data_IF_974439256876
#
_entry.id   IF_974439256876
#
_cell.length_a   1.000
_cell.length_b   1.000
_cell.length_c   1.000
_cell.angle_alpha   90.00
_cell.angle_beta   90.00
_cell.angle_gamma   90.00
#
_symmetry.space_group_name_H-M   'P 1'
#
loop_
_entity.id
_entity.type
_entity.pdbx_description
1 polymer ?
#
# COMPACT_ATOMS: atom_id res chain seq x y z
N UNK A 1 6.61 -10.47 -10.01
CA UNK A 1 7.13 -11.71 -9.66
C UNK A 1 6.72 -12.54 -8.68
N UNK A 2 5.50 -12.13 -7.92
CA UNK A 2 4.23 -12.37 -6.95
C UNK A 2 4.86 -12.40 -5.51
N UNK A 3 6.10 -11.38 -5.18
CA UNK A 3 6.88 -11.68 -3.66
C UNK A 3 6.07 -10.33 -3.02
N UNK A 4 5.94 -10.48 -1.92
CA UNK A 4 5.38 -9.60 -0.93
C UNK A 4 6.65 -8.40 -1.14
N UNK A 5 6.49 -7.55 -1.09
CA UNK A 5 7.73 -6.32 -1.46
C UNK A 5 6.72 -4.92 -0.57
N UNK A 6 8.06 -4.47 0.22
CA UNK A 6 7.90 -3.32 1.05
C UNK A 6 8.67 -2.22 0.88
N UNK A 7 8.45 -0.99 0.99
CA UNK A 7 9.53 0.01 0.61
C UNK A 7 8.92 1.49 2.12
N UNK A 8 10.24 1.82 2.36
CA UNK A 8 9.72 3.04 3.39
C UNK A 8 10.84 3.76 3.40
N UNK A 9 9.79 5.09 3.66
CA UNK A 9 10.46 6.45 3.52
C UNK A 9 9.72 7.99 4.77
N UNK A 10 10.04 8.40 4.75
CA UNK A 10 9.56 9.75 5.86
C UNK A 10 9.36 10.66 4.75
N UNK A 11 7.99 10.95 4.73
CA UNK A 11 7.61 12.19 4.45
C UNK A 11 7.66 12.63 2.87
N UNK A 12 8.77 13.83 2.81
CA UNK A 12 9.22 14.01 1.42
C UNK A 12 9.41 12.54 0.65
N UNK A 13 10.21 12.17 1.28
CA UNK A 13 10.10 10.44 -0.04
C UNK A 13 9.32 9.87 0.13
N UNK A 14 8.13 10.05 0.26
CA UNK A 14 6.86 9.63 0.03
C UNK A 14 6.11 10.37 -1.12
N UNK A 15 6.52 11.56 -0.89
CA UNK A 15 6.27 12.43 -2.03
C UNK A 15 6.76 12.57 -3.63
N UNK A 16 7.96 11.62 -3.37
CA UNK A 16 8.79 11.38 -4.44
C UNK A 16 8.29 10.21 -5.13
N UNK A 17 7.90 9.59 -4.61
CA UNK A 17 7.22 7.83 -4.71
C UNK A 17 5.64 7.91 -4.82
N UNK A 18 5.13 9.24 -5.31
CA UNK A 18 3.37 9.20 -5.62
C UNK A 18 3.40 8.68 -6.57
N UNK A 19 4.19 8.82 -7.92
CA UNK A 19 4.13 8.37 -9.04
C UNK A 19 4.35 6.78 -9.08
N UNK A 20 5.44 6.23 -8.45
CA UNK A 20 5.15 4.61 -8.28
C UNK A 20 3.91 4.18 -7.50
N UNK A 21 3.80 4.70 -6.57
CA UNK A 21 2.21 4.51 -5.74
C UNK A 21 0.69 4.46 -6.50
N UNK A 22 1.17 5.57 -7.72
CA UNK A 22 -0.22 5.77 -8.74
C UNK A 22 0.08 4.36 -10.11
N UNK A 23 1.27 4.12 -9.97
CA UNK A 23 1.31 3.14 -10.80
C UNK A 23 1.56 1.60 -10.27
N UNK A 24 1.28 1.19 -9.27
CA UNK A 24 1.41 0.61 -8.11
C UNK A 24 -0.68 0.24 -8.31
N UNK A 25 -0.97 1.42 -8.07
CA UNK A 25 -2.94 1.00 -7.94
C UNK A 25 -3.29 1.22 -9.41
N UNK A 26 -2.23 1.25 -10.35
CA UNK A 26 -2.88 1.55 -12.23
C UNK A 26 -2.56 0.34 -12.26
N UNK A 27 -1.92 -0.64 -11.68
CA UNK A 27 -1.59 -2.20 -12.13
C UNK A 27 -2.09 -3.20 -11.19
N UNK A 28 -2.82 -3.09 -10.20
CA UNK A 28 -3.22 -3.93 -9.83
C UNK A 28 -2.40 -4.28 -8.57
N UNK A 29 -1.07 -3.91 -8.29
CA UNK A 29 0.14 -4.69 -8.05
C UNK A 29 -0.16 -4.67 -5.78
N UNK A 30 0.40 -5.41 -5.46
CA UNK A 30 0.46 -5.56 -4.07
C UNK A 30 1.61 -5.06 -3.33
N UNK A 31 1.77 -4.18 -2.46
CA UNK A 31 3.08 -3.75 -1.93
C UNK A 31 2.66 -2.68 -0.36
N UNK A 32 3.20 -3.05 0.31
CA UNK A 32 3.55 -2.36 1.61
C UNK A 32 4.25 -1.04 2.10
N UNK A 33 3.76 0.00 1.95
CA UNK A 33 4.38 1.54 1.82
C UNK A 33 4.15 1.72 3.45
N UNK A 34 5.56 2.00 4.15
CA UNK A 34 5.67 2.74 4.98
C UNK A 34 6.17 4.52 5.51
N UNK A 35 5.45 5.06 5.76
CA UNK A 35 5.52 6.28 5.76
C UNK A 35 6.22 6.45 7.29
N UNK A 36 7.01 6.95 7.78
CA UNK A 36 7.55 7.31 8.96
C UNK A 36 7.87 8.77 8.91
N UNK A 37 6.07 9.87 9.57
CA UNK A 37 6.36 11.28 9.20
C UNK A 37 7.08 11.70 9.95
N UNK A 38 7.69 12.95 9.51
CA UNK A 38 8.47 14.41 10.11
C UNK A 38 7.39 15.44 9.61
N UNK A 39 7.90 16.30 10.31
CA UNK A 39 7.80 17.89 9.95
C UNK A 39 7.29 18.45 8.82
N UNK A 40 6.93 18.87 8.48
CA UNK A 40 6.78 19.97 6.91
C UNK A 40 6.41 21.06 7.05
N UNK A 41 5.89 21.41 5.88
CA UNK A 41 6.07 21.20 4.63
C UNK A 41 7.91 21.73 3.79
N UNK A 42 7.54 21.12 2.32
CA UNK A 42 9.30 20.86 2.26
C UNK A 42 10.32 19.83 2.32
N UNK A 43 11.28 20.10 3.16
CA UNK A 43 12.00 19.33 3.41
C UNK A 43 11.60 19.11 5.00
N UNK A 44 11.03 19.91 5.47
CA UNK A 44 10.78 20.24 7.28
C UNK A 44 11.69 20.01 8.18
N UNK A 45 11.32 19.56 9.03
CA UNK A 45 12.37 19.24 10.31
C UNK A 45 12.83 17.61 10.06
N UNK A 46 13.68 17.12 11.17
CA UNK A 46 13.28 15.86 11.93
C UNK A 46 12.76 15.49 12.97
N UNK A 47 11.96 16.32 13.26
CA UNK A 47 10.95 16.06 14.45
C UNK A 47 10.23 15.28 14.19
N UNK A 48 9.29 14.39 14.71
CA UNK A 48 8.16 13.70 14.92
C UNK A 48 6.84 14.57 14.52
N UNK A 49 6.05 14.46 13.42
CA UNK A 49 4.72 15.20 13.46
C UNK A 49 4.06 13.70 12.61
N UNK A 50 2.82 14.01 12.86
CA UNK A 50 1.59 13.29 12.35
C UNK A 50 1.00 14.13 11.33
N UNK A 51 1.57 14.88 10.33
CA UNK A 51 0.98 16.17 9.45
C UNK A 51 0.84 15.64 8.01
N UNK A 52 1.14 13.71 7.65
CA UNK A 52 1.05 13.50 6.28
C UNK A 52 -0.40 12.97 6.43
N UNK A 53 -1.39 12.98 7.22
CA UNK A 53 -2.33 12.37 7.00
C UNK A 53 -3.03 12.53 5.33
N UNK A 54 -3.69 13.43 5.10
CA UNK A 54 -4.09 14.32 3.94
C UNK A 54 -3.29 13.60 2.64
N UNK A 55 -2.02 13.86 2.60
CA UNK A 55 -0.98 12.95 1.96
C UNK A 55 -1.36 11.85 1.82
N UNK A 56 -1.43 10.39 2.84
CA UNK A 56 -1.77 9.14 2.53
C UNK A 56 -3.24 8.86 2.15
N UNK A 57 -4.53 9.82 3.05
CA UNK A 57 -5.66 9.40 2.68
C UNK A 57 -6.36 9.82 1.58
N UNK A 58 -6.01 11.00 1.14
CA UNK A 58 -6.33 11.99 0.14
C UNK A 58 -5.50 12.13 -1.37
N UNK A 59 -4.18 12.06 -0.96
CA UNK A 59 -3.05 12.69 -2.23
C UNK A 59 -2.20 11.72 -2.77
N UNK A 60 -1.87 10.68 -2.51
CA UNK A 60 -0.99 9.87 -2.88
C UNK A 60 -0.23 9.23 -4.24
N UNK A 61 -0.74 10.05 -4.63
CA UNK A 61 -0.69 10.48 -6.08
C UNK A 61 -1.98 10.99 -6.88
N UNK A 62 -1.78 10.75 -8.68
CA UNK A 62 -2.52 10.73 -9.53
C UNK A 62 -3.73 10.11 -9.77
N UNK A 63 -4.93 10.10 -10.28
CA UNK A 63 -6.08 9.49 -10.71
C UNK A 63 -7.10 9.26 -9.96
N UNK A 64 -6.77 9.72 -8.51
CA UNK A 64 -7.83 9.57 -7.56
C UNK A 64 -8.19 8.04 -6.76
N UNK A 65 -6.92 7.29 -7.16
CA UNK A 65 -7.04 6.27 -6.35
C UNK A 65 -6.60 6.35 -4.89
N UNK A 66 -7.38 5.46 -4.09
CA UNK A 66 -7.60 5.12 -2.82
C UNK A 66 -6.58 4.21 -2.44
N UNK A 67 -5.48 4.76 -1.13
CA UNK A 67 -5.07 3.43 -0.14
C UNK A 67 -5.94 3.04 0.79
N UNK A 68 -5.72 1.96 1.56
CA UNK A 68 -5.57 1.41 2.65
C UNK A 68 -4.94 1.96 3.09
N UNK A 69 -5.20 2.73 4.27
CA UNK A 69 -4.02 3.36 5.60
C UNK A 69 -4.21 3.05 6.55
N UNK A 70 -3.39 2.34 7.35
CA UNK A 70 -2.93 1.79 8.73
C UNK A 70 -2.21 2.34 9.79
N UNK A 71 -2.65 2.81 10.64
CA UNK A 71 -1.98 3.85 11.62
C UNK A 71 -2.08 3.11 12.78
N UNK A 72 -0.74 2.37 13.55
CA UNK A 72 -0.17 1.98 14.75
C UNK A 72 -0.13 2.85 15.67
N UNK A 73 -0.81 2.55 17.07
CA UNK A 73 -1.08 3.47 18.41
C UNK A 73 0.43 2.86 19.21
N UNK A 74 0.85 1.55 18.83
CA UNK A 74 2.33 1.32 19.82
C UNK A 74 3.02 0.02 19.24
N UNK A 75 4.20 -0.43 19.39
CA UNK A 75 5.11 -1.00 18.62
C UNK A 75 4.73 -2.11 18.31
N UNK A 76 3.68 -3.01 18.96
CA UNK A 76 3.16 -4.24 19.38
C UNK A 76 2.42 -4.12 17.69
N UNK A 77 1.34 -3.03 17.87
CA UNK A 77 0.27 -2.68 16.60
C UNK A 77 1.22 -2.39 15.61
N UNK A 78 2.30 -1.70 15.07
CA UNK A 78 3.28 -1.40 13.96
C UNK A 78 3.82 -2.94 13.68
N UNK A 79 4.01 -3.70 14.64
CA UNK A 79 4.11 -5.40 14.41
C UNK A 79 3.33 -5.96 13.86
N UNK A 80 1.79 -6.19 14.19
CA UNK A 80 0.52 -6.69 13.67
C UNK A 80 0.11 -6.19 12.82
N UNK A 81 0.32 -4.80 12.50
CA UNK A 81 -0.78 -4.36 11.19
C UNK A 81 0.79 -4.10 10.25
N UNK A 82 2.11 -4.28 10.33
CA UNK A 82 2.67 -4.50 9.05
C UNK A 82 2.38 -5.67 8.63
N UNK A 83 1.78 -7.40 9.27
CA UNK A 83 1.52 -8.63 8.72
C UNK A 83 0.22 -8.50 7.59
N UNK A 84 -0.63 -7.26 8.99
CA UNK A 84 -2.18 -7.29 8.20
C UNK A 84 -2.18 -6.32 7.04
N UNK A 85 -1.01 -5.51 6.86
CA UNK A 85 -1.02 -4.41 5.54
C UNK A 85 -0.38 -5.54 4.52
N UNK A 86 0.52 -6.36 4.54
CA UNK A 86 1.11 -7.64 3.63
C UNK A 86 -0.33 -8.46 2.99
N UNK A 87 -1.45 -8.70 4.27
CA UNK A 87 -2.09 -9.57 3.34
C UNK A 87 -3.17 -9.02 2.94
N UNK A 88 -3.78 -7.93 3.73
CA UNK A 88 -4.50 -6.61 2.86
C UNK A 88 -4.47 -6.48 1.42
N UNK A 89 -2.65 -6.05 1.11
CA UNK A 89 -2.23 -5.79 0.16
C UNK A 89 -2.53 -6.97 -1.21
N UNK A 90 -1.86 -8.19 -0.64
CA UNK A 90 -2.21 -9.15 -1.71
C UNK A 90 -4.03 -9.45 -1.87
N UNK A 91 -4.75 -9.68 -0.85
CA UNK A 91 -6.24 -10.15 -0.91
C UNK A 91 -7.18 -9.13 -1.83
N UNK A 92 -6.61 -7.44 -1.94
CA UNK A 92 -7.42 -6.85 -2.45
C UNK A 92 -6.45 -6.52 -4.05
N UNK A 93 -5.33 -6.85 -3.82
CA UNK A 93 -4.19 -6.51 -4.66
C UNK A 93 -4.03 -4.84 -5.55
N UNK A 94 -3.59 -4.56 -4.44
CA UNK A 94 -3.37 -3.03 -4.37
C UNK A 94 -2.50 -2.50 -3.25
N UNK A 95 -1.68 -1.10 -3.08
CA UNK A 95 -0.96 -0.61 -2.13
C UNK A 95 -1.32 -0.42 -0.97
N UNK A 96 -0.99 -0.64 -0.14
CA UNK A 96 -0.96 -0.79 1.34
C UNK A 96 -0.44 0.41 2.13
N UNK A 97 -0.50 1.46 2.91
CA UNK A 97 0.06 2.51 3.81
C UNK A 97 0.16 1.96 5.19
N UNK A 98 1.19 1.89 5.80
CA UNK A 98 1.49 2.53 7.22
C UNK A 98 1.90 3.47 7.74
N UNK A 99 1.26 4.12 8.26
CA UNK A 99 1.56 5.51 8.72
C UNK A 99 2.08 5.43 10.01
N UNK A 100 3.08 5.70 10.20
CA UNK A 100 3.56 6.09 11.67
C UNK A 100 4.90 7.43 11.67
N UNK A 101 4.80 7.68 12.40
CA UNK A 101 5.90 9.28 12.57
C UNK A 101 7.32 8.44 13.49
N UNK A 102 7.97 9.37 13.74
CA UNK A 102 9.22 9.29 14.49
C UNK A 102 9.69 9.12 15.61
N UNK A 103 8.44 9.48 16.67
CA UNK A 103 8.40 9.03 17.94
C UNK A 103 8.05 7.42 17.79
N UNK A 104 7.31 6.68 17.13
CA UNK A 104 7.02 5.45 17.52
C UNK A 104 8.04 4.78 16.83
N UNK A 105 8.99 5.32 15.68
CA UNK A 105 10.12 4.62 14.99
C UNK A 105 11.09 4.56 16.44
N UNK A 106 11.07 5.18 17.84
CA UNK A 106 12.27 5.57 18.02
C UNK A 106 11.78 4.82 19.70
N UNK A 107 10.45 4.19 19.72
CA UNK A 107 10.32 3.88 21.36
C UNK A 107 10.35 2.08 21.06
N UNK A 108 10.80 1.83 22.40
CA UNK A 108 11.28 0.45 23.07
C UNK A 108 10.27 0.09 23.32
N UNK A 109 9.40 -0.99 23.18
CA UNK A 109 8.72 -2.02 24.09
C UNK A 109 8.38 -3.38 23.43
N UNK A 110 8.85 -4.16 24.62
CA UNK A 110 8.74 -5.41 24.73
C UNK A 110 7.72 -6.32 23.57
N UNK A 111 7.56 -6.62 22.37
CA UNK A 111 6.86 -7.24 21.74
C UNK A 111 6.72 -8.86 21.33
N UNK A 112 5.43 -9.33 20.75
CA UNK A 112 5.39 -10.93 20.83
C UNK A 112 5.26 -10.59 18.77
N UNK A 113 5.80 -11.74 18.33
CA UNK A 113 6.45 -11.69 17.10
C UNK A 113 5.40 -13.49 16.63
N UNK A 114 4.44 -13.85 17.30
CA UNK A 114 3.80 -14.66 17.35
C UNK A 114 2.38 -13.78 16.75
N UNK A 115 2.65 -14.35 15.24
CA UNK A 115 1.53 -13.73 13.56
C UNK A 115 0.72 -15.16 13.01
N UNK A 116 1.06 -15.83 14.02
CA UNK A 116 0.29 -16.96 13.31
C UNK A 116 0.40 -17.35 12.13
N UNK A 117 -0.32 -18.35 11.55
CA UNK A 117 0.10 -18.89 9.62
C UNK A 117 -0.02 -17.32 8.73
N UNK A 118 1.00 -17.63 8.19
CA UNK A 118 0.69 -16.52 6.94
C UNK A 118 0.21 -17.11 5.69
N UNK A 119 -1.12 -16.30 5.74
CA UNK A 119 -2.46 -16.51 3.85
C UNK A 119 -1.57 -16.38 3.30
N UNK A 120 -2.07 -17.32 2.33
CA UNK A 120 -1.38 -17.70 0.73
C UNK A 120 -3.00 -17.03 -0.18
N UNK A 121 -2.31 -16.34 -1.06
CA UNK A 121 -3.32 -15.47 -1.55
C UNK A 121 -3.05 -16.22 -2.88
N UNK A 122 -4.24 -16.23 -4.00
CA UNK A 122 -3.68 -16.70 -5.50
C UNK A 122 -2.61 -15.62 -5.84
N UNK A 123 -1.47 -16.18 -7.08
CA UNK A 123 -0.45 -15.17 -7.62
C UNK A 123 -0.59 -15.72 -8.83
N UNK A 124 -1.71 -16.20 -9.84
CA UNK A 124 -1.99 -16.42 -11.20
C UNK A 124 -1.68 -15.41 -12.01
N UNK A 125 -1.63 -14.41 -11.58
CA UNK A 125 -1.66 -12.86 -12.12
C UNK A 125 -0.30 -11.88 -12.25
N UNK A 126 1.08 -12.86 -11.51
CA UNK A 126 2.21 -12.95 -11.82
C UNK A 126 3.24 -13.13 -12.81
N UNK A 127 4.03 -12.25 -12.66
CA UNK A 127 4.82 -12.30 -14.28
C UNK A 127 6.08 -13.44 -13.97
N UNK A 128 5.63 -14.78 -13.79
CA UNK A 128 6.70 -15.72 -13.25
C UNK A 128 7.19 -16.64 -14.63
N UNK A 129 6.78 -16.11 -15.66
CA UNK A 129 6.57 -16.76 -16.59
C UNK A 129 5.94 -17.93 -16.97
N UNK A 130 5.40 -18.36 -17.99
CA UNK A 130 4.63 -18.84 -18.78
C UNK A 130 5.04 -20.88 -18.45
N UNK A 131 6.48 -21.12 -18.85
CA UNK A 131 6.51 -22.74 -18.73
C UNK A 131 5.96 -23.32 -20.06
N UNK A 132 5.35 -22.08 -21.29
CA UNK A 132 4.59 -22.68 -22.60
C UNK A 132 3.27 -23.81 -21.85
N UNK A 133 2.53 -23.36 -20.77
CA UNK A 133 1.59 -24.41 -20.17
C UNK A 133 0.14 -22.91 -20.00
N UNK A 134 0.57 -21.92 -19.94
CA UNK A 134 -0.18 -20.86 -20.35
C UNK A 134 -0.08 -19.62 -21.28
N UNK A 135 -0.94 -18.75 -21.69
CA UNK A 135 -1.13 -17.51 -21.81
C UNK A 135 0.10 -16.68 -20.88
N UNK A 136 0.71 -15.76 -21.48
CA UNK A 136 1.52 -14.57 -20.93
C UNK A 136 0.93 -13.47 -20.26
N UNK A 137 1.13 -13.02 -18.66
CA UNK A 137 0.22 -12.55 -17.97
C UNK A 137 1.07 -10.36 -18.67
N UNK A 138 -0.19 -10.16 -18.67
CA UNK A 138 0.23 -8.05 -19.07
C UNK A 138 -0.06 -8.27 -17.70
N UNK A 139 0.85 -6.62 -17.25
CA UNK A 139 0.58 -5.99 -16.24
C UNK A 139 0.81 -4.55 -16.85
N UNK A 140 0.10 -3.14 -16.58
CA UNK A 140 0.45 -2.68 -17.39
C UNK A 140 -0.84 -1.56 -16.72
N UNK A 141 -0.87 -0.35 -16.89
CA UNK A 141 -1.46 1.01 -16.40
C UNK A 141 -1.93 1.73 -17.25
N UNK A 142 -1.51 1.52 -18.58
CA UNK A 142 -1.72 2.11 -19.72
C UNK A 142 -2.56 1.84 -20.45
N UNK A 143 -4.01 2.64 -20.30
CA UNK A 143 -4.99 2.47 -21.20
C UNK A 143 -5.28 3.54 -22.30
N UNK A 144 -4.97 3.16 -23.45
CA UNK A 144 -5.52 3.82 -24.79
C UNK A 144 -6.93 4.38 -24.94
N UNK A 145 -8.09 3.21 -25.29
CA UNK A 145 -8.92 3.79 -25.26
C UNK A 145 -9.58 3.87 -23.85
N UNK A 146 -10.51 5.52 -24.11
CA UNK A 146 -11.21 5.52 -22.68
C UNK A 146 -11.98 4.48 -22.30
N UNK A 147 -13.27 3.74 -23.12
CA UNK A 147 -13.70 3.18 -22.60
C UNK A 147 -13.23 2.28 -21.37
N UNK A 148 -11.99 1.46 -21.85
CA UNK A 148 -10.95 0.46 -21.13
C UNK A 148 -10.53 0.79 -19.38
N UNK A 149 -10.29 2.32 -19.84
CA UNK A 149 -9.97 2.98 -18.05
C UNK A 149 -11.49 2.95 -17.43
N UNK A 150 -12.47 4.09 -18.30
CA UNK A 150 -13.65 3.50 -17.16
C UNK A 150 -14.05 2.65 -16.73
N UNK A 151 -14.24 1.23 -17.35
CA UNK A 151 -14.47 -0.33 -17.34
C UNK A 151 -13.42 -0.44 -15.71
N UNK A 152 -12.23 -0.18 -16.10
CA UNK A 152 -11.32 -0.30 -14.79
C UNK A 152 -11.62 0.11 -13.53
N UNK A 153 -11.68 1.75 -13.69
CA UNK A 153 -12.04 2.52 -12.60
C UNK A 153 -13.41 1.95 -11.60
N UNK A 154 -14.37 1.76 -12.51
CA UNK A 154 -15.78 0.91 -11.82
C UNK A 154 -15.28 -0.08 -11.18
N UNK A 155 -14.42 -0.77 -11.45
CA UNK A 155 -13.93 -2.15 -10.93
C UNK A 155 -13.22 -1.66 -9.23
N UNK A 156 -12.60 -0.71 -9.55
CA UNK A 156 -11.63 -0.09 -8.38
C UNK A 156 -12.89 0.60 -7.62
N UNK A 157 -13.75 1.33 -7.91
CA UNK A 157 -14.54 2.06 -6.66
C UNK A 157 -15.56 0.44 -6.24
N UNK A 158 -15.92 -0.27 -7.09
CA UNK A 158 -16.44 -1.58 -6.50
C UNK A 158 -15.73 -2.05 -5.39
N UNK A 159 -13.98 -2.62 -5.83
CA UNK A 159 -13.24 -3.03 -4.66
C UNK A 159 -13.12 -2.14 -3.73
N UNK A 160 -13.04 -0.71 -3.44
CA UNK A 160 -12.83 0.24 -2.84
C UNK A 160 -14.28 -0.17 -1.48
N UNK A 161 -15.14 -0.20 -2.71
CA UNK A 161 -16.98 -0.09 -1.67
C UNK A 161 -16.66 -1.38 -0.30
N UNK A 162 -16.32 -2.50 -1.27
CA UNK A 162 -16.14 -3.75 -0.53
C UNK A 162 -14.91 -3.58 0.54
N UNK A 163 -13.37 -3.50 0.56
CA UNK A 163 -13.12 -2.62 1.53
C UNK A 163 -13.45 -1.83 2.63
N UNK A 164 -14.13 -1.16 2.30
CA UNK A 164 -14.78 -0.17 3.30
C UNK A 164 -16.29 -0.95 3.86
N UNK A 165 -16.81 -1.81 3.51
CA UNK A 165 -17.78 -2.67 3.92
C UNK A 165 -17.00 -3.81 4.70
N UNK A 166 -15.78 -4.36 4.91
CA UNK A 166 -15.37 -5.61 5.41
C UNK A 166 -14.24 -5.25 6.19
N UNK A 167 -13.56 -3.90 6.04
CA UNK A 167 -12.23 -4.37 6.90
C UNK A 167 -12.59 -2.44 7.60
N UNK A 168 -13.48 -2.61 8.48
CA UNK A 168 -13.95 -1.50 9.41
C UNK A 168 -13.68 -2.52 10.31
N UNK A 169 -12.66 -1.35 11.53
CA UNK A 169 -11.84 -1.31 12.32
C UNK A 169 -11.77 -0.31 13.51
#
# INVERSE_FOLDING_TARGET
TGKRVMTSSSSPGISLKSEGISYLAGCDLPALIVNVQRGGPGLGGIQPSQSDYMQATRGAGHGDFHLLVLAPASVQEMVNLTFKGFDLAEKYRMPVMLLSDGTMGQMMEPVSLDMGEITQYDKSWALTGTGLKREPNVVNSLYIKPDELEVLNFKRYEKYAQIKENEQM
#
